data_IF_852335310347
#
_entry.id   IF_852335310347
#
_cell.length_a   1.000
_cell.length_b   1.000
_cell.length_c   1.000
_cell.angle_alpha   90.00
_cell.angle_beta   90.00
_cell.angle_gamma   90.00
#
_symmetry.space_group_name_H-M   'P 1'
#
loop_
_entity.id
_entity.type
_entity.pdbx_description
1 polymer ?
#
# COMPACT_ATOMS: atom_id res chain seq x y z
N UNK A 1 -37.48 28.92 -17.96
CA UNK A 1 -35.96 28.35 -17.73
C UNK A 1 -36.42 26.88 -17.80
N UNK A 2 -35.96 25.95 -18.95
CA UNK A 2 -36.36 24.42 -18.78
C UNK A 2 -35.28 23.86 -18.18
N UNK A 3 -35.87 23.10 -17.62
CA UNK A 3 -34.70 21.85 -17.02
C UNK A 3 -34.93 20.91 -18.04
N UNK A 4 -33.99 20.73 -18.73
CA UNK A 4 -34.09 19.81 -19.59
C UNK A 4 -33.56 18.33 -19.04
N UNK A 5 -34.05 17.45 -18.72
CA UNK A 5 -33.34 16.26 -18.06
C UNK A 5 -32.96 15.14 -18.92
N UNK A 6 -31.28 15.37 -18.14
CA UNK A 6 -30.33 14.89 -18.17
C UNK A 6 -30.10 13.30 -19.24
N UNK A 7 -29.65 13.09 -20.60
CA UNK A 7 -29.73 11.70 -20.97
C UNK A 7 -29.06 11.23 -20.37
N UNK A 8 -29.57 9.62 -20.61
CA UNK A 8 -28.57 8.26 -20.23
C UNK A 8 -27.21 8.52 -20.23
N UNK A 9 -26.61 9.15 -21.94
CA UNK A 9 -24.80 8.74 -22.19
C UNK A 9 -24.15 9.80 -20.99
N UNK A 10 -25.15 11.44 -20.89
CA UNK A 10 -24.82 12.43 -19.72
C UNK A 10 -24.43 11.95 -18.19
N UNK A 11 -25.94 11.42 -17.86
CA UNK A 11 -25.71 10.50 -17.06
C UNK A 11 -24.45 9.26 -16.18
N UNK A 12 -24.20 8.53 -17.32
CA UNK A 12 -23.41 7.52 -17.65
C UNK A 12 -22.06 8.26 -17.48
N UNK A 13 -21.62 9.24 -18.07
CA UNK A 13 -20.02 10.16 -17.80
C UNK A 13 -20.06 10.75 -16.40
N UNK A 14 -21.23 11.35 -16.57
CA UNK A 14 -21.03 12.23 -14.98
C UNK A 14 -20.97 10.83 -13.82
N UNK A 15 -21.60 10.24 -13.89
CA UNK A 15 -21.59 8.84 -12.72
C UNK A 15 -19.95 8.09 -12.45
N UNK A 16 -19.13 8.08 -13.87
CA UNK A 16 -18.18 7.39 -14.11
C UNK A 16 -17.16 8.34 -13.69
N UNK A 17 -17.23 10.05 -13.73
CA UNK A 17 -16.55 10.60 -13.26
C UNK A 17 -16.45 11.16 -11.94
N UNK A 18 -17.76 10.59 -11.03
CA UNK A 18 -17.67 10.72 -10.02
C UNK A 18 -17.07 9.71 -9.36
N UNK A 19 -17.14 8.03 -9.63
CA UNK A 19 -16.22 7.07 -9.26
C UNK A 19 -14.70 7.43 -9.85
N UNK A 20 -13.95 8.14 -10.40
CA UNK A 20 -12.78 8.28 -11.18
C UNK A 20 -12.20 9.42 -9.81
N UNK A 21 -13.34 10.29 -9.48
CA UNK A 21 -13.00 11.18 -8.81
C UNK A 21 -12.58 10.77 -7.18
N UNK A 22 -13.17 10.11 -7.03
CA UNK A 22 -13.79 9.05 -5.59
C UNK A 22 -12.24 8.04 -5.39
N UNK A 23 -12.43 7.54 -6.38
CA UNK A 23 -11.02 6.43 -6.95
C UNK A 23 -9.95 7.46 -6.45
N UNK A 24 -9.30 8.11 -7.39
CA UNK A 24 -8.53 9.24 -7.67
C UNK A 24 -8.14 9.41 -6.00
N UNK A 25 -8.95 9.88 -4.95
CA UNK A 25 -9.25 10.24 -3.43
C UNK A 25 -8.43 9.39 -2.86
N UNK A 26 -9.29 8.38 -2.48
CA UNK A 26 -9.03 6.63 -2.23
C UNK A 26 -7.64 6.37 -2.54
N UNK A 27 -7.15 6.76 -3.59
CA UNK A 27 -6.04 6.06 -3.86
C UNK A 27 -4.72 6.64 -4.34
N UNK A 28 -4.74 7.82 -3.68
CA UNK A 28 -3.99 9.00 -3.69
C UNK A 28 -2.54 8.78 -2.81
N UNK A 29 -2.89 8.31 -1.70
CA UNK A 29 -2.08 7.98 -0.69
C UNK A 29 -1.10 6.33 -1.19
N UNK A 30 -1.74 5.66 -1.40
CA UNK A 30 -0.80 4.74 -2.31
C UNK A 30 0.04 5.00 -3.12
N UNK A 31 -0.27 6.32 -4.46
CA UNK A 31 0.72 6.31 -5.48
C UNK A 31 1.78 7.22 -4.76
N UNK A 32 1.73 8.06 -3.50
CA UNK A 32 2.62 8.63 -2.95
C UNK A 32 3.45 7.60 -2.21
N UNK A 33 2.90 6.91 -1.53
CA UNK A 33 3.80 5.90 -0.45
C UNK A 33 4.94 4.69 -1.67
N UNK A 34 3.93 4.52 -2.68
CA UNK A 34 4.72 3.52 -3.81
C UNK A 34 5.42 4.41 -4.43
N UNK A 35 5.48 6.14 -4.31
CA UNK A 35 6.54 6.25 -5.06
C UNK A 35 7.65 6.89 -3.96
N UNK A 36 7.74 6.84 -2.90
CA UNK A 36 8.27 7.10 -1.85
C UNK A 36 9.29 5.68 -1.57
N UNK A 37 8.50 4.88 -0.81
CA UNK A 37 9.06 3.49 -0.99
C UNK A 37 9.76 2.49 -2.09
N UNK A 38 10.58 2.56 -2.36
CA UNK A 38 11.32 1.67 -3.55
C UNK A 38 12.00 0.32 -2.29
N UNK A 39 12.07 -0.78 -3.27
CA UNK A 39 12.68 -1.36 -2.48
C UNK A 39 14.18 -1.37 -2.28
N UNK A 40 14.83 -0.69 -3.11
CA UNK A 40 16.20 -0.05 -2.86
C UNK A 40 16.38 0.62 -2.03
N UNK A 41 15.37 1.71 -1.09
CA UNK A 41 14.89 2.18 0.05
C UNK A 41 15.56 0.93 1.18
N UNK A 42 15.40 -0.16 1.08
CA UNK A 42 15.81 -1.46 2.20
C UNK A 42 16.89 -2.18 2.03
N UNK A 43 17.66 -1.48 0.72
CA UNK A 43 18.85 -2.24 0.36
C UNK A 43 19.97 -2.37 1.61
N UNK A 44 19.66 -1.97 2.28
CA UNK A 44 20.98 -1.70 3.93
C UNK A 44 19.68 -2.33 5.01
N UNK A 45 19.04 -3.40 4.79
CA UNK A 45 18.80 -4.10 5.62
C UNK A 45 19.06 -5.36 4.87
N UNK A 46 18.77 -6.18 5.94
CA UNK A 46 18.98 -7.92 5.66
C UNK A 46 18.03 -8.60 6.68
N UNK A 47 17.16 -10.00 5.99
CA UNK A 47 17.06 -10.08 4.85
C UNK A 47 16.71 -8.83 3.90
N UNK A 48 16.78 -8.74 2.46
CA UNK A 48 16.50 -7.98 2.01
C UNK A 48 15.72 -8.15 1.26
N UNK A 49 14.32 -7.00 1.20
CA UNK A 49 12.85 -7.33 0.33
C UNK A 49 13.17 -7.43 -1.18
N UNK A 50 12.69 -8.44 -1.77
CA UNK A 50 12.50 -8.32 -3.46
C UNK A 50 11.61 -7.44 -4.00
N UNK A 51 10.65 -7.27 -3.17
CA UNK A 51 8.94 -6.46 -3.58
C UNK A 51 8.33 -5.80 -2.39
N UNK A 52 7.29 -5.09 -2.37
CA UNK A 52 6.17 -5.15 -1.89
C UNK A 52 5.04 -4.86 -2.49
N UNK A 53 3.91 -4.90 -1.56
CA UNK A 53 2.84 -4.42 -1.80
C UNK A 53 2.27 -3.52 -0.43
N UNK A 54 1.34 -2.64 -1.28
CA UNK A 54 0.76 -1.78 -0.31
C UNK A 54 -0.75 -1.75 0.10
N UNK A 55 -1.24 -2.07 1.09
CA UNK A 55 -2.88 -2.38 1.38
C UNK A 55 -3.31 -0.57 1.74
N UNK A 56 -4.01 0.28 1.31
CA UNK A 56 -4.22 1.37 1.63
C UNK A 56 -5.64 1.40 2.32
N UNK A 57 -5.85 2.46 3.16
CA UNK A 57 -7.17 2.61 4.04
C UNK A 57 -8.64 2.15 3.02
N UNK A 58 -9.25 1.65 3.45
CA UNK A 58 -10.58 1.58 2.39
C UNK A 58 -11.78 3.45 2.78
N UNK A 59 -11.63 3.68 3.48
CA UNK A 59 -11.81 5.43 3.37
C UNK A 59 -11.25 6.21 2.85
N UNK A 60 -9.94 5.73 2.23
CA UNK A 60 -8.75 7.11 1.48
C UNK A 60 -8.08 7.85 1.89
N UNK A 61 -7.96 7.61 3.70
CA UNK A 61 -7.12 8.04 4.84
C UNK A 61 -5.77 7.89 4.39
N UNK A 62 -4.36 8.78 4.91
CA UNK A 62 -3.88 8.34 5.19
C UNK A 62 -2.85 7.23 6.01
N UNK A 63 -3.85 6.79 6.81
CA UNK A 63 -3.76 6.25 7.87
C UNK A 63 -4.18 4.72 8.12
N UNK A 64 -3.53 3.94 8.78
CA UNK A 64 -3.62 2.76 9.07
C UNK A 64 -3.66 1.76 7.96
N UNK A 65 -2.79 2.20 6.89
CA UNK A 65 -1.80 1.62 5.70
C UNK A 65 -0.73 -0.08 5.97
N UNK A 66 -1.03 -0.63 5.58
CA UNK A 66 -0.53 -2.00 5.85
C UNK A 66 0.44 -2.01 4.71
N UNK A 67 1.89 -2.57 4.98
CA UNK A 67 3.12 -2.63 3.79
C UNK A 67 3.29 -4.07 3.63
N UNK A 68 3.43 -4.62 2.55
CA UNK A 68 3.23 -6.02 2.55
C UNK A 68 4.94 -6.02 2.60
N UNK A 69 6.44 -6.79 2.92
CA UNK A 69 7.68 -6.92 2.43
C UNK A 69 7.24 -7.89 1.78
N UNK A 70 8.09 -8.55 0.68
CA UNK A 70 7.89 -9.70 -0.09
C UNK A 70 9.66 -10.36 0.33
N UNK A 71 9.87 -11.49 0.11
CA UNK A 71 10.92 -11.87 0.55
C UNK A 71 10.82 -12.96 -0.57
N UNK A 72 11.99 -13.28 -1.19
CA UNK A 72 13.15 -14.09 -2.06
C UNK A 72 12.26 -15.66 -1.22
N UNK A 73 12.58 -15.74 -0.24
CA UNK A 73 12.41 -17.92 0.60
C UNK A 73 10.87 -17.06 1.36
N UNK A 74 10.95 -18.17 1.98
CA UNK A 74 9.65 -18.15 3.24
C UNK A 74 10.65 -18.58 3.99
N UNK A 75 11.74 -19.08 4.87
CA UNK A 75 12.65 -18.49 5.70
C UNK A 75 12.93 -17.01 6.11
N UNK A 76 13.15 -15.84 5.04
CA UNK A 76 13.39 -14.94 4.94
C UNK A 76 12.50 -14.29 5.61
N UNK A 77 11.09 -14.60 5.08
CA UNK A 77 10.13 -14.05 5.60
C UNK A 77 9.82 -14.63 6.97
N UNK A 78 9.97 -15.81 7.45
CA UNK A 78 9.56 -15.97 8.50
C UNK A 78 10.71 -15.64 9.55
N UNK A 79 11.33 -15.16 9.27
CA UNK A 79 12.64 -14.47 10.21
C UNK A 79 12.20 -12.57 10.36
N UNK A 80 11.55 -12.33 9.44
CA UNK A 80 10.95 -10.91 8.99
C UNK A 80 10.02 -10.62 10.22
N UNK A 81 9.04 -12.09 10.24
CA UNK A 81 7.83 -12.13 10.94
C UNK A 81 8.35 -11.56 12.74
N UNK A 82 9.39 -12.10 13.40
CA UNK A 82 9.86 -12.00 14.52
C UNK A 82 9.50 -10.11 14.72
N UNK A 83 8.88 -10.25 15.97
CA UNK A 83 8.81 -8.40 16.35
C UNK A 83 9.78 -7.67 16.38
N UNK A 84 11.10 -8.04 16.83
CA UNK A 84 12.27 -7.45 17.19
C UNK A 84 12.62 -6.80 15.45
N UNK A 85 12.78 -7.91 14.90
CA UNK A 85 13.56 -7.57 13.23
C UNK A 85 12.23 -6.46 12.58
N UNK A 86 11.04 -6.65 12.95
CA UNK A 86 9.96 -6.39 11.88
C UNK A 86 10.12 -4.69 12.09
N UNK A 87 9.97 -4.42 13.52
CA UNK A 87 9.95 -2.85 13.96
C UNK A 87 11.78 -2.31 13.23
N UNK A 88 12.92 -2.98 12.79
CA UNK A 88 13.22 -2.17 12.44
C UNK A 88 13.19 -2.12 11.07
N UNK A 89 12.44 -2.78 9.97
CA UNK A 89 11.80 -2.33 8.80
C UNK A 89 11.01 -0.97 9.30
N UNK A 90 10.00 -1.21 10.03
CA UNK A 90 9.40 -0.48 10.21
C UNK A 90 9.63 1.49 10.68
N UNK A 91 10.81 0.97 11.58
CA UNK A 91 11.09 2.78 11.58
C UNK A 91 12.15 2.96 10.45
N UNK A 92 12.67 1.89 9.78
CA UNK A 92 13.20 2.11 8.27
C UNK A 92 12.02 3.11 7.13
N UNK A 93 11.06 2.36 7.26
CA UNK A 93 9.91 2.71 6.43
C UNK A 93 9.10 3.98 6.80
N UNK A 94 8.92 4.18 7.74
CA UNK A 94 8.50 5.43 8.49
C UNK A 94 9.69 6.80 8.36
N UNK A 95 11.24 6.37 8.36
CA UNK A 95 11.79 7.00 8.16
C UNK A 95 12.51 7.90 6.75
N UNK A 96 11.85 7.18 5.80
CA UNK A 96 11.70 7.50 4.45
C UNK A 96 10.39 8.16 4.16
N UNK A 97 9.34 7.75 4.75
CA UNK A 97 7.79 8.32 4.62
C UNK A 97 8.23 9.95 4.91
N UNK A 98 8.83 10.07 6.26
CA UNK A 98 8.79 11.10 6.93
C UNK A 98 10.07 12.30 6.60
N UNK A 99 10.56 11.65 5.41
CA UNK A 99 11.52 12.60 4.93
C UNK A 99 10.80 12.99 3.57
N UNK A 100 10.56 11.91 2.62
CA UNK A 100 9.48 12.64 1.83
C UNK A 100 8.16 13.86 1.95
N UNK A 101 8.04 13.66 3.01
CA UNK A 101 6.90 14.54 3.52
C UNK A 101 5.38 13.75 3.95
N UNK A 102 5.59 12.49 4.11
CA UNK A 102 4.30 11.83 3.97
C UNK A 102 3.20 12.41 5.42
N UNK A 103 2.08 12.17 5.45
CA UNK A 103 1.68 12.81 7.05
C UNK A 103 1.40 11.65 7.57
N UNK A 104 1.93 12.85 9.19
CA UNK A 104 2.28 12.36 10.04
C UNK A 104 1.52 11.32 10.73
N UNK A 105 0.17 11.22 10.80
CA UNK A 105 -0.85 10.60 11.25
C UNK A 105 -0.66 9.06 10.70
N UNK A 106 -0.12 8.95 9.47
CA UNK A 106 -0.20 7.98 8.32
C UNK A 106 1.15 7.25 8.77
N UNK A 107 2.07 7.73 9.48
CA UNK A 107 3.48 7.41 9.32
C UNK A 107 3.26 7.11 10.80
N UNK A 108 2.44 7.20 11.61
CA UNK A 108 2.28 7.10 13.33
C UNK A 108 1.55 5.71 13.09
N UNK A 109 0.48 5.07 12.40
CA UNK A 109 -0.33 4.25 12.23
C UNK A 109 0.24 3.27 11.03
N UNK A 110 1.22 3.52 10.24
CA UNK A 110 1.73 2.26 9.75
C UNK A 110 2.26 1.16 9.98
N UNK A 111 1.74 -0.20 9.79
CA UNK A 111 2.00 -1.10 9.95
C UNK A 111 2.70 -1.81 8.74
N UNK A 112 3.18 -2.92 9.30
CA UNK A 112 4.26 -3.77 8.21
C UNK A 112 3.73 -5.49 8.70
N UNK A 113 3.88 -5.82 7.44
CA UNK A 113 3.46 -7.51 7.24
C UNK A 113 4.79 -8.32 6.84
N UNK A 114 4.91 -9.36 6.63
CA UNK A 114 5.79 -9.70 5.89
C UNK A 114 5.74 -11.66 5.04
N UNK A 115 5.82 -11.26 4.08
CA UNK A 115 5.32 -12.92 2.96
C UNK A 115 6.67 -13.00 2.23
N UNK A 116 6.02 -14.12 1.43
CA UNK A 116 7.75 -14.86 0.34
C UNK A 116 6.84 -15.00 -0.79
N UNK A 117 7.29 -14.72 -1.91
CA UNK A 117 7.13 -15.49 -2.96
C UNK A 117 6.66 -16.93 -3.18
N UNK A 118 6.90 -18.03 -3.08
CA UNK A 118 6.81 -19.33 -2.84
C UNK A 118 5.08 -19.35 -2.04
N UNK A 119 5.03 -18.31 -0.94
CA UNK A 119 4.10 -18.32 -0.01
C UNK A 119 2.52 -17.54 -1.16
N UNK A 120 3.09 -16.68 -1.33
CA UNK A 120 1.99 -15.96 -2.80
C UNK A 120 1.35 -16.74 -3.73
N UNK A 121 2.71 -17.74 -4.22
CA UNK A 121 2.31 -18.62 -4.87
C UNK A 121 1.29 -19.57 -4.55
N UNK A 122 1.66 -20.34 -3.72
CA UNK A 122 1.04 -21.44 -2.79
C UNK A 122 -0.56 -20.64 -2.74
N UNK A 123 -0.76 -19.45 -2.49
CA UNK A 123 -1.50 -19.17 -1.98
C UNK A 123 -2.53 -18.57 -3.51
N UNK A 124 -2.13 -19.08 -4.69
CA UNK A 124 -2.78 -18.31 -5.43
C UNK A 124 -2.51 -17.30 -6.45
N UNK A 125 -1.63 -16.66 -5.62
CA UNK A 125 -1.25 -15.30 -5.89
C UNK A 125 -1.54 -14.09 -5.05
N UNK A 126 -1.09 -12.79 -5.73
CA UNK A 126 -0.97 -11.78 -4.73
C UNK A 126 -2.30 -11.59 -4.10
N UNK A 127 -3.17 -11.44 -4.68
CA UNK A 127 -4.77 -11.55 -4.32
C UNK A 127 -4.97 -12.47 -3.09
N UNK A 128 -4.24 -13.73 -2.60
CA UNK A 128 -4.87 -14.56 -1.44
C UNK A 128 -4.67 -13.59 -1.02
N UNK A 129 -3.69 -12.23 0.12
CA UNK A 129 -3.91 -11.75 1.08
C UNK A 129 -4.89 -10.65 1.08
N UNK A 130 -5.44 -10.14 0.09
CA UNK A 130 -6.55 -9.25 0.34
C UNK A 130 -7.94 -9.40 0.78
N UNK A 131 -7.43 -10.90 1.72
CA UNK A 131 -9.00 -12.00 2.22
C UNK A 131 -9.07 -11.42 3.68
#
# INVERSE_FOLDING_TARGET
MTDEPMNKRARKRLRQQREAAEARIHYAHLIEVESYLKVDGFAGLAPRPVDFEIICSFDGSPDNMTIWLIFATAEEAERVRDPAELAGYLEHARALLRREGYPQSGVDTLRLDSTSLPEIEDGGGRFFFFR
#
